data_IF_447927779725
#
_entry.id   IF_447927779725
#
_cell.length_a   1.000
_cell.length_b   1.000
_cell.length_c   1.000
_cell.angle_alpha   90.00
_cell.angle_beta   90.00
_cell.angle_gamma   90.00
#
_symmetry.space_group_name_H-M   'P 1'
#
loop_
_entity.id
_entity.type
_entity.pdbx_description
1 polymer ?
#
# COMPACT_ATOMS: atom_id res chain seq x y z
N UNK A 1 -12.36 50.79 -24.22
CA UNK A 1 -12.54 50.38 -23.03
C UNK A 1 -12.56 49.19 -23.00
N UNK A 2 -12.09 48.62 -22.07
CA UNK A 2 -12.17 47.22 -21.41
C UNK A 2 -11.27 46.03 -21.79
N UNK A 3 -10.23 46.27 -20.74
CA UNK A 3 -9.51 45.61 -19.79
C UNK A 3 -10.18 43.86 -19.88
N UNK A 4 -10.04 42.67 -20.23
CA UNK A 4 -9.98 41.41 -20.34
C UNK A 4 -9.15 40.57 -19.46
N UNK A 5 -9.37 40.91 -18.22
CA UNK A 5 -8.47 40.19 -16.93
C UNK A 5 -8.77 38.72 -16.85
N UNK A 6 -8.19 37.65 -17.25
CA UNK A 6 -8.81 36.21 -16.92
C UNK A 6 -7.51 35.71 -16.34
N UNK A 7 -7.41 36.02 -14.90
CA UNK A 7 -6.48 35.38 -13.99
C UNK A 7 -7.43 34.50 -13.70
N UNK A 8 -7.93 32.99 -13.62
CA UNK A 8 -7.90 32.25 -12.55
C UNK A 8 -7.00 31.15 -13.00
N UNK A 9 -6.94 30.29 -12.33
CA UNK A 9 -6.53 28.98 -11.60
C UNK A 9 -7.06 27.81 -12.64
N UNK A 10 -5.83 27.08 -12.59
CA UNK A 10 -6.24 25.86 -13.22
C UNK A 10 -4.92 25.12 -12.77
N UNK A 11 -5.33 24.71 -11.42
CA UNK A 11 -4.54 23.77 -10.40
C UNK A 11 -5.14 22.96 -9.31
N UNK A 12 -6.15 21.78 -10.46
CA UNK A 12 -6.98 20.86 -9.98
C UNK A 12 -6.46 20.09 -10.95
N UNK A 13 -5.25 19.04 -10.56
CA UNK A 13 -5.29 17.48 -11.18
C UNK A 13 -4.77 16.94 -9.93
N UNK A 14 -4.59 16.60 -9.16
CA UNK A 14 -4.26 16.23 -7.84
C UNK A 14 -5.45 15.20 -6.92
N UNK A 15 -6.76 15.24 -7.75
CA UNK A 15 -8.26 14.74 -6.90
C UNK A 15 -8.76 13.85 -7.60
N UNK A 16 -8.24 13.65 -9.18
CA UNK A 16 -9.38 12.54 -9.69
C UNK A 16 -9.34 11.10 -9.72
N UNK A 17 -8.29 10.85 -8.68
CA UNK A 17 -7.83 9.55 -8.29
C UNK A 17 -8.07 8.73 -7.15
N UNK A 18 -8.79 9.32 -6.17
CA UNK A 18 -9.27 9.40 -5.05
C UNK A 18 -10.65 8.93 -5.28
N UNK A 19 -11.56 9.77 -6.06
CA UNK A 19 -12.74 9.69 -6.07
C UNK A 19 -13.49 8.36 -6.92
N UNK A 20 -12.71 8.06 -7.85
CA UNK A 20 -13.09 6.49 -8.59
C UNK A 20 -12.60 5.45 -7.85
N UNK A 21 -12.48 5.35 -6.77
CA UNK A 21 -12.34 4.10 -6.06
C UNK A 21 -13.30 3.72 -5.22
N UNK A 22 -14.37 4.48 -5.41
CA UNK A 22 -15.57 4.45 -4.47
C UNK A 22 -16.50 3.16 -5.02
N UNK A 23 -16.21 2.65 -6.32
CA UNK A 23 -16.80 1.32 -7.05
C UNK A 23 -16.40 0.65 -5.79
N UNK A 24 -17.62 0.33 -4.72
CA UNK A 24 -17.17 0.09 -2.94
C UNK A 24 -17.07 -0.94 -2.94
N UNK A 25 -15.73 -1.69 -2.80
CA UNK A 25 -15.19 -2.63 -2.92
C UNK A 25 -15.69 -3.23 -1.64
N UNK A 26 -16.10 -4.59 -1.77
CA UNK A 26 -16.86 -5.12 -0.29
C UNK A 26 -16.37 -6.55 -0.26
N UNK A 27 -16.77 -7.51 0.95
CA UNK A 27 -16.52 -8.95 1.23
C UNK A 27 -16.79 -9.27 0.42
N UNK A 28 -17.62 -9.17 -1.20
CA UNK A 28 -18.21 -9.82 -2.57
C UNK A 28 -17.14 -9.92 -3.13
N UNK A 29 -16.56 -8.53 -3.41
CA UNK A 29 -15.32 -8.35 -3.87
C UNK A 29 -14.55 -9.17 -4.31
N UNK A 30 -14.14 -10.02 -5.18
CA UNK A 30 -12.37 -11.39 -5.35
C UNK A 30 -11.43 -10.26 -4.82
N UNK A 31 -10.67 -10.99 -3.78
CA UNK A 31 -9.34 -10.07 -3.19
C UNK A 31 -8.05 -9.54 -4.42
N UNK A 32 -8.47 -10.41 -5.29
CA UNK A 32 -8.15 -10.16 -6.95
C UNK A 32 -8.06 -8.70 -7.00
N UNK A 33 -9.16 -8.80 -7.20
CA UNK A 33 -9.63 -6.91 -7.76
C UNK A 33 -9.08 -5.58 -6.94
N UNK A 34 -8.87 -5.92 -5.57
CA UNK A 34 -8.43 -5.34 -4.18
C UNK A 34 -7.07 -5.67 -4.41
N UNK A 35 -6.15 -6.33 -4.73
CA UNK A 35 -4.65 -6.49 -5.49
C UNK A 35 -4.13 -5.80 -6.68
N UNK A 36 -5.03 -5.68 -7.77
CA UNK A 36 -4.98 -4.86 -8.79
C UNK A 36 -5.01 -3.80 -8.70
N UNK A 37 -5.98 -3.42 -7.94
CA UNK A 37 -6.50 -1.63 -7.51
C UNK A 37 -5.23 -0.89 -6.80
N UNK A 38 -4.65 -1.64 -5.49
CA UNK A 38 -3.77 -0.85 -4.80
C UNK A 38 -2.62 -1.39 -6.03
N UNK A 39 -2.26 -2.39 -6.60
CA UNK A 39 -1.38 -2.07 -7.32
C UNK A 39 -1.14 -1.39 -8.44
N UNK A 40 -2.49 -0.64 -8.61
CA UNK A 40 -2.79 0.03 -10.11
C UNK A 40 -2.41 2.00 -9.13
N UNK A 41 -2.89 1.89 -8.12
CA UNK A 41 -2.88 3.24 -7.27
C UNK A 41 -1.00 2.95 -6.98
N UNK A 42 -0.14 2.05 -6.55
CA UNK A 42 1.01 1.82 -6.19
C UNK A 42 1.84 2.26 -7.56
N UNK A 43 1.58 2.17 -8.62
CA UNK A 43 2.52 2.41 -10.09
C UNK A 43 2.44 3.83 -10.27
N UNK A 44 1.23 4.56 -9.54
CA UNK A 44 1.27 6.07 -10.01
C UNK A 44 1.25 6.46 -8.84
N UNK A 45 2.30 5.96 -7.76
CA UNK A 45 2.70 6.50 -6.22
C UNK A 45 1.70 6.96 -5.34
N UNK A 46 0.10 6.77 -5.65
CA UNK A 46 -1.18 7.23 -5.01
C UNK A 46 -1.11 6.02 -4.16
N UNK A 47 0.36 6.03 -3.01
CA UNK A 47 0.63 4.74 -1.70
C UNK A 47 -0.82 5.11 -0.58
N UNK A 48 -1.38 6.50 -0.53
CA UNK A 48 -2.36 6.92 0.38
C UNK A 48 -3.74 5.50 -0.22
N UNK A 49 -4.08 5.54 -1.27
CA UNK A 49 -4.74 5.15 -1.48
C UNK A 49 -4.64 3.31 -1.98
N UNK A 50 -3.68 3.43 -2.31
CA UNK A 50 -3.06 1.92 -1.71
C UNK A 50 -3.09 1.47 -0.50
N UNK A 51 -2.59 2.06 0.39
CA UNK A 51 -2.77 1.72 1.66
C UNK A 51 -4.33 1.40 1.92
N UNK A 52 -5.13 1.72 1.52
CA UNK A 52 -6.57 2.07 2.38
C UNK A 52 -7.17 0.74 1.56
N UNK A 53 -7.01 0.59 0.04
CA UNK A 53 -7.26 -0.71 -0.43
C UNK A 53 -7.04 -1.78 0.31
N UNK A 54 -5.80 -1.95 0.56
CA UNK A 54 -5.05 -3.07 1.73
C UNK A 54 -5.41 -3.47 2.50
N UNK A 55 -5.71 -1.97 3.50
CA UNK A 55 -6.44 -2.27 4.73
C UNK A 55 -7.93 -2.58 4.60
N UNK A 56 -8.52 -1.97 3.90
CA UNK A 56 -9.81 -2.83 3.14
C UNK A 56 -10.11 -4.32 2.81
N UNK A 57 -9.20 -4.85 2.09
CA UNK A 57 -9.07 -5.88 1.86
C UNK A 57 -8.81 -6.89 3.15
N UNK A 58 -7.88 -6.48 3.99
CA UNK A 58 -7.59 -7.12 5.17
C UNK A 58 -8.96 -7.09 6.27
N UNK A 59 -9.20 -6.08 5.77
CA UNK A 59 -11.13 -6.20 6.40
C UNK A 59 -11.93 -7.10 6.38
N UNK A 60 -11.83 -7.04 4.73
CA UNK A 60 -13.23 -7.78 4.05
C UNK A 60 -12.57 -9.41 3.91
N UNK A 61 -11.22 -9.69 4.31
CA UNK A 61 -11.01 -11.28 4.30
C UNK A 61 -10.41 -11.43 5.31
N UNK A 62 -10.71 -11.18 6.41
CA UNK A 62 -9.99 -11.37 8.25
C UNK A 62 -9.78 -12.51 8.31
N UNK A 63 -10.53 -13.39 8.40
CA UNK A 63 -10.78 -15.24 8.73
C UNK A 63 -9.49 -15.50 7.21
N UNK A 64 -9.33 -15.18 6.39
CA UNK A 64 -7.88 -15.81 5.60
C UNK A 64 -6.55 -15.33 5.69
N UNK A 65 -6.13 -16.00 6.48
CA UNK A 65 -5.04 -15.72 6.99
C UNK A 65 -3.58 -15.15 5.72
N UNK A 66 -3.61 -15.93 4.60
CA UNK A 66 -2.77 -16.17 3.59
C UNK A 66 -3.43 -14.49 2.79
N UNK A 67 -4.50 -14.17 2.61
CA UNK A 67 -4.91 -12.86 1.82
C UNK A 67 -4.71 -11.41 2.98
N UNK A 68 -4.98 -11.63 4.09
CA UNK A 68 -4.32 -11.04 5.14
C UNK A 68 -3.24 -10.84 5.17
N UNK A 69 -1.84 -12.21 5.33
CA UNK A 69 -1.02 -11.98 4.98
C UNK A 69 -0.06 -11.32 4.17
N UNK A 70 -0.42 -11.45 2.64
CA UNK A 70 -0.73 -10.83 1.59
C UNK A 70 -0.70 -9.17 1.43
N UNK A 71 -1.72 -8.82 2.54
CA UNK A 71 -2.28 -7.37 2.79
C UNK A 71 -1.03 -6.34 3.16
N UNK A 72 -0.84 -7.43 4.34
CA UNK A 72 0.26 -6.96 5.16
C UNK A 72 1.22 -6.77 5.10
N UNK A 73 2.19 -7.57 4.33
CA UNK A 73 3.60 -7.50 3.34
C UNK A 73 3.35 -6.20 2.37
N UNK A 74 2.18 -6.25 1.57
CA UNK A 74 2.27 -4.66 0.93
C UNK A 74 2.23 -4.04 1.60
N UNK A 75 1.57 -3.50 2.51
CA UNK A 75 1.49 -2.18 3.47
C UNK A 75 2.86 -2.10 3.75
N UNK A 76 3.95 -3.15 4.06
CA UNK A 76 5.04 -3.15 5.22
C UNK A 76 5.90 -2.45 3.72
N UNK A 77 5.46 -3.00 2.47
CA UNK A 77 6.72 -2.79 1.38
C UNK A 77 6.47 -1.41 0.57
N UNK A 78 5.13 -1.03 1.09
CA UNK A 78 4.59 0.67 0.21
C UNK A 78 5.54 1.48 1.62
N UNK A 79 5.26 1.04 3.04
CA UNK A 79 5.82 1.59 3.94
C UNK A 79 8.25 2.25 3.30
N UNK A 80 8.06 0.86 3.10
CA UNK A 80 9.76 1.00 2.56
C UNK A 80 10.08 1.44 1.08
N UNK A 81 9.03 1.74 0.56
CA UNK A 81 9.59 2.50 -1.14
C UNK A 81 9.06 3.69 -0.77
N UNK A 82 8.18 4.83 0.54
CA UNK A 82 7.96 5.74 0.77
C UNK A 82 9.39 6.19 2.09
N UNK A 83 10.23 5.20 2.07
CA UNK A 83 11.38 5.54 2.73
C UNK A 83 10.87 5.91 4.25
N UNK A 84 9.97 5.25 4.73
CA UNK A 84 9.55 4.93 6.12
C UNK A 84 10.16 3.85 6.48
N UNK A 85 11.61 3.93 6.58
CA UNK A 85 12.30 2.23 6.92
C UNK A 85 12.14 1.57 8.30
N UNK A 86 11.85 2.32 9.63
CA UNK A 86 11.96 1.98 10.56
C UNK A 86 9.93 1.26 11.01
N UNK A 87 8.95 2.19 9.92
CA UNK A 87 8.05 1.30 10.39
C UNK A 87 8.11 0.27 9.31
N UNK A 88 8.60 0.85 8.12
CA UNK A 88 8.50 -0.64 7.26
C UNK A 88 9.15 -1.80 8.21
N UNK A 89 10.49 -2.25 8.52
CA UNK A 89 11.13 -3.39 9.48
C UNK A 89 9.89 -3.44 10.29
N UNK A 90 9.58 -2.62 11.55
CA UNK A 90 8.36 -3.34 12.54
C UNK A 90 7.28 -3.81 11.75
N UNK A 91 6.87 -3.43 10.82
CA UNK A 91 5.61 -4.58 10.45
C UNK A 91 5.78 -5.64 9.57
N UNK A 92 7.40 -6.09 8.93
CA UNK A 92 7.77 -6.78 8.21
C UNK A 92 7.95 -7.95 9.70
N UNK A 93 8.37 -7.79 10.36
CA UNK A 93 9.11 -8.03 12.05
C UNK A 93 7.54 -8.96 12.54
N UNK A 94 6.47 -7.84 12.80
CA UNK A 94 5.45 -8.66 13.60
C UNK A 94 4.35 -9.72 12.37
N UNK A 95 4.72 -9.64 11.12
CA UNK A 95 4.31 -9.99 9.99
C UNK A 95 4.52 -11.71 10.09
N UNK A 96 6.21 -11.54 10.45
CA UNK A 96 6.58 -12.78 10.35
C UNK A 96 6.75 -13.77 12.08
N UNK A 97 6.17 -12.83 13.35
CA UNK A 97 5.80 -13.33 14.50
C UNK A 97 4.47 -13.44 14.82
N UNK A 98 3.72 -13.20 13.45
CA UNK A 98 2.30 -13.26 14.16
C UNK A 98 1.80 -14.30 13.85
N UNK A 99 2.47 -15.72 14.16
CA UNK A 99 2.11 -17.02 13.53
C UNK A 99 0.69 -17.86 12.48
N UNK A 100 0.43 -16.26 12.11
CA UNK A 100 -0.60 -16.84 10.87
C UNK A 100 0.02 -17.75 9.71
N UNK A 101 -0.79 -18.45 8.82
CA UNK A 101 -0.39 -19.38 7.85
C UNK A 101 -0.03 -17.78 6.70
N UNK A 102 0.92 -18.37 6.05
CA UNK A 102 1.82 -17.14 5.26
C UNK A 102 1.76 -17.58 3.74
N UNK A 103 1.99 -17.04 2.78
CA UNK A 103 2.06 -17.39 1.72
C UNK A 103 3.89 -17.71 1.38
N UNK A 104 4.19 -19.09 0.71
CA UNK A 104 5.94 -19.21 0.77
C UNK A 104 6.65 -18.10 0.95
N UNK A 105 6.34 -17.51 -0.18
CA UNK A 105 7.40 -15.92 -0.55
C UNK A 105 7.82 -14.85 0.37
N UNK A 106 6.73 -14.57 1.48
CA UNK A 106 6.54 -13.65 2.36
C UNK A 106 7.59 -13.55 3.55
N UNK A 107 7.86 -14.83 4.02
CA UNK A 107 8.84 -14.73 5.38
C UNK A 107 10.06 -14.53 4.38
N UNK A 108 10.75 -15.12 3.47
CA UNK A 108 11.47 -14.79 3.08
C UNK A 108 12.29 -13.35 2.40
N UNK A 109 10.82 -12.50 1.63
CA UNK A 109 11.02 -11.61 1.15
C UNK A 109 11.09 -10.89 2.42
N UNK A 110 10.35 -10.54 2.82
CA UNK A 110 10.28 -9.55 4.57
C UNK A 110 11.67 -9.74 5.04
N UNK A 111 12.49 -10.95 5.22
CA UNK A 111 13.66 -11.06 5.80
C UNK A 111 14.38 -10.42 5.21
N UNK A 112 14.38 -10.60 3.41
CA UNK A 112 15.64 -10.12 2.75
C UNK A 112 15.17 -8.28 3.18
N UNK A 113 13.80 -7.51 3.00
CA UNK A 113 13.76 -6.66 2.77
C UNK A 113 14.64 -6.06 4.80
N UNK A 114 14.29 -6.40 5.18
CA UNK A 114 14.84 -5.98 6.44
C UNK A 114 16.39 -5.91 6.32
N UNK A 115 17.12 -6.71 6.24
CA UNK A 115 18.53 -7.38 5.95
C UNK A 115 19.11 -6.00 5.04
N UNK A 116 18.35 -5.56 4.64
CA UNK A 116 18.96 -4.36 3.44
C UNK A 116 18.39 -3.08 4.09
N UNK A 117 17.11 -2.97 4.73
CA UNK A 117 17.37 -1.60 5.67
C UNK A 117 18.31 -1.31 6.31
N UNK A 118 18.79 -2.71 7.45
CA UNK A 118 19.89 -2.74 8.38
C UNK A 118 21.04 -2.49 7.33
N UNK A 119 21.29 -3.11 6.26
CA UNK A 119 22.57 -2.47 5.93
C UNK A 119 22.68 -1.58 5.37
N UNK A 120 21.71 -0.59 4.99
CA UNK A 120 21.52 0.85 4.73
C UNK A 120 21.72 1.81 6.17
N UNK A 121 21.34 1.53 6.80
CA UNK A 121 21.83 1.72 8.41
C UNK A 121 23.04 1.95 9.13
N UNK A 122 23.84 0.97 8.45
CA UNK A 122 25.05 0.91 8.73
C UNK A 122 25.96 1.71 8.06
N UNK A 123 25.57 2.41 6.54
CA UNK A 123 26.47 2.82 6.32
C UNK A 123 26.62 4.14 6.89
N UNK A 124 28.69 4.39 6.96
CA UNK A 124 29.08 5.47 7.59
C UNK A 124 28.46 7.12 6.79
#
# INVERSE_FOLDING_TARGET
MKKLILLTNSLLISCYTAAHLDKQLTKETPHSIYLREAQKATSINDYKSALKVYEKMIENYKENESIVATGKYEIAFIYYVINKKDKAKNLFEELIQSNIQTPKWIIPLSKKIINKIQNQQKKP
#
